data_IF_861166499365
#
_entry.id   IF_861166499365
#
_cell.length_a   1.000
_cell.length_b   1.000
_cell.length_c   1.000
_cell.angle_alpha   90.00
_cell.angle_beta   90.00
_cell.angle_gamma   90.00
#
_symmetry.space_group_name_H-M   'P 1'
#
loop_
_entity.id
_entity.type
_entity.pdbx_description
1 polymer ?
#
# COMPACT_ATOMS: atom_id res chain seq x y z
N UNK A 1 -12.38 28.18 -10.92
CA UNK A 1 -13.35 27.54 -9.84
C UNK A 1 -14.65 26.94 -10.30
N UNK A 2 -14.61 25.45 -10.52
CA UNK A 2 -16.04 24.84 -10.44
C UNK A 2 -17.31 25.04 -9.80
N UNK A 3 -18.58 25.86 -10.40
CA UNK A 3 -19.05 26.34 -9.13
C UNK A 3 -20.52 25.30 -9.24
N UNK A 4 -20.30 23.76 -9.71
CA UNK A 4 -20.75 22.59 -9.13
C UNK A 4 -20.43 22.04 -7.78
N UNK A 5 -19.41 22.62 -7.30
CA UNK A 5 -19.20 21.79 -5.99
C UNK A 5 -19.91 22.77 -4.47
N UNK A 6 -20.68 24.15 -4.69
CA UNK A 6 -21.16 24.77 -3.70
C UNK A 6 -21.79 24.31 -2.96
N UNK A 7 -22.63 22.93 -3.54
CA UNK A 7 -23.55 21.89 -2.13
C UNK A 7 -23.08 21.33 -1.35
N UNK A 8 -21.80 20.26 -1.87
CA UNK A 8 -21.19 19.49 -0.98
C UNK A 8 -19.89 19.89 0.18
N UNK A 9 -20.75 20.61 1.12
CA UNK A 9 -19.56 20.31 2.35
C UNK A 9 -18.32 19.17 2.60
N UNK A 10 -17.77 19.19 1.28
CA UNK A 10 -16.60 18.50 1.86
C UNK A 10 -16.08 18.56 2.77
N UNK A 11 -16.33 17.61 3.86
CA UNK A 11 -16.02 17.60 5.10
C UNK A 11 -14.53 17.81 5.13
N UNK A 12 -13.84 18.36 5.78
CA UNK A 12 -12.21 18.33 5.79
C UNK A 12 -11.96 17.05 7.22
N UNK A 13 -12.79 16.17 7.13
CA UNK A 13 -12.36 15.25 8.26
C UNK A 13 -11.19 14.30 8.41
N UNK A 14 -11.15 13.74 7.16
CA UNK A 14 -9.41 13.08 7.80
C UNK A 14 -8.27 13.20 7.38
N UNK A 15 -7.44 13.31 8.61
CA UNK A 15 -5.99 13.59 8.12
C UNK A 15 -5.31 12.56 7.32
N UNK A 16 -5.61 11.23 7.91
CA UNK A 16 -5.18 10.20 7.25
C UNK A 16 -6.00 9.28 6.70
N UNK A 17 -5.76 8.14 5.67
CA UNK A 17 -6.47 6.86 4.99
C UNK A 17 -5.47 6.14 4.80
N UNK A 18 -6.03 5.29 5.50
CA UNK A 18 -5.08 3.27 5.14
C UNK A 18 -6.28 3.14 3.91
N UNK A 19 -5.44 2.55 3.33
CA UNK A 19 -5.95 1.78 1.79
C UNK A 19 -5.45 0.75 1.95
N UNK A 20 -6.27 -0.71 1.86
CA UNK A 20 -5.81 -1.96 2.63
C UNK A 20 -5.02 -2.44 3.48
N UNK A 21 -5.99 -1.51 4.49
CA UNK A 21 -5.11 -1.03 5.95
C UNK A 21 -5.26 -3.10 6.78
N UNK A 22 -5.63 -3.79 6.43
CA UNK A 22 -5.49 -4.81 6.98
C UNK A 22 -6.12 -4.81 8.40
N UNK A 23 -4.83 -5.02 9.25
CA UNK A 23 -5.04 -4.47 10.67
C UNK A 23 -5.12 -3.39 11.17
N UNK A 24 -5.18 -2.43 10.33
CA UNK A 24 -5.15 -0.92 10.08
C UNK A 24 -4.33 -0.23 11.62
N UNK A 25 -3.16 -0.98 11.76
CA UNK A 25 -2.29 -0.47 12.37
C UNK A 25 -1.62 0.74 12.55
N UNK A 26 -1.93 1.20 11.40
CA UNK A 26 -1.00 2.86 11.22
C UNK A 26 -2.44 3.59 11.47
N UNK A 27 -3.31 3.09 10.66
CA UNK A 27 -4.67 4.14 11.63
C UNK A 27 -4.61 4.31 13.07
N UNK A 28 -4.45 3.07 13.81
CA UNK A 28 -4.42 3.09 15.58
C UNK A 28 -3.57 3.92 15.62
N UNK A 29 -2.11 3.83 15.38
CA UNK A 29 -1.05 4.46 15.69
C UNK A 29 -1.20 6.62 15.75
N UNK A 30 -1.88 6.64 14.27
CA UNK A 30 -2.21 7.89 14.14
C UNK A 30 -3.45 8.24 14.50
N UNK A 31 -4.26 7.53 15.28
CA UNK A 31 -5.17 8.10 16.02
C UNK A 31 -4.74 8.39 17.16
N UNK A 32 -3.52 7.56 17.76
CA UNK A 32 -3.37 7.52 19.49
C UNK A 32 -2.72 9.06 19.35
N UNK A 33 -2.27 10.02 18.11
CA UNK A 33 -1.79 10.69 18.40
C UNK A 33 -2.72 12.13 18.04
N UNK A 34 -4.33 11.61 18.27
CA UNK A 34 -5.13 12.38 17.93
C UNK A 34 -5.78 12.97 16.66
N UNK A 35 -4.96 12.13 15.43
CA UNK A 35 -5.22 12.28 14.35
C UNK A 35 -6.34 11.96 13.82
N UNK A 36 -7.27 12.30 12.94
CA UNK A 36 -8.69 11.67 12.82
C UNK A 36 -8.26 10.59 11.12
N UNK A 37 -8.30 9.22 11.50
CA UNK A 37 -7.59 8.53 10.34
C UNK A 37 -9.32 7.59 9.94
N UNK A 38 -8.83 7.38 8.90
CA UNK A 38 -10.32 6.02 8.08
C UNK A 38 -9.34 5.41 7.22
N UNK A 39 -9.69 4.07 7.90
CA UNK A 39 -9.51 2.66 7.55
C UNK A 39 -9.97 1.76 6.29
N UNK A 40 -9.87 1.81 5.25
CA UNK A 40 -10.73 0.50 4.40
C UNK A 40 -9.53 -0.36 4.04
N UNK A 41 -10.42 -1.65 4.10
CA UNK A 41 -10.12 -2.96 4.16
C UNK A 41 -11.39 -4.35 3.80
N UNK A 42 -11.11 -4.72 2.99
CA UNK A 42 -12.26 -5.91 3.64
C UNK A 42 -12.61 -7.05 4.08
N UNK A 43 -11.65 -6.73 5.27
CA UNK A 43 -11.38 -7.56 6.35
C UNK A 43 -12.71 -6.74 7.58
N UNK A 44 -12.98 -5.11 7.15
CA UNK A 44 -14.03 -4.66 8.04
C UNK A 44 -15.35 -4.38 7.53
N UNK A 45 -15.45 -5.23 6.21
CA UNK A 45 -16.84 -5.67 6.04
C UNK A 45 -17.56 -5.82 7.02
N UNK A 46 -18.95 -5.34 7.44
CA UNK A 46 -20.05 -6.00 8.28
C UNK A 46 -20.43 -7.50 7.75
N UNK A 47 -20.98 -8.28 8.46
CA UNK A 47 -21.58 -9.67 7.91
C UNK A 47 -23.24 -9.08 7.78
N UNK A 48 -23.25 -8.68 6.35
CA UNK A 48 -24.96 -8.43 6.22
C UNK A 48 -25.19 -8.66 4.75
N UNK A 49 -26.65 -9.00 4.37
CA UNK A 49 -26.82 -9.20 3.06
C UNK A 49 -26.96 -8.37 2.28
N UNK A 50 -26.07 -7.16 2.19
CA UNK A 50 -25.73 -6.26 1.04
C UNK A 50 -25.01 -6.79 -0.24
N UNK A 51 -26.05 -6.57 -1.38
CA UNK A 51 -25.87 -6.71 -2.55
C UNK A 51 -24.23 -6.36 -3.29
N UNK A 52 -23.50 -5.96 -2.18
CA UNK A 52 -22.45 -5.57 -2.84
C UNK A 52 -21.20 -5.54 -1.50
N UNK A 53 -20.02 -5.75 -1.15
CA UNK A 53 -18.95 -5.24 -0.21
C UNK A 53 -18.50 -4.12 -0.47
N UNK A 54 -19.24 -2.89 0.49
CA UNK A 54 -18.47 -1.60 0.45
C UNK A 54 -17.13 -1.78 1.21
N UNK A 55 -16.52 -2.44 1.36
CA UNK A 55 -15.56 -2.58 2.10
C UNK A 55 -14.43 -2.72 1.02
N UNK A 56 -14.64 -3.66 -0.14
CA UNK A 56 -13.98 -4.22 -0.92
C UNK A 56 -13.86 -3.15 -2.36
N UNK A 57 -12.13 -3.20 -2.75
CA UNK A 57 -12.50 -1.56 -3.33
C UNK A 57 -12.72 -2.57 -5.06
N UNK A 58 -12.95 -3.66 -5.29
CA UNK A 58 -12.77 -4.28 -6.75
C UNK A 58 -14.48 -3.81 -7.35
N UNK A 59 -15.21 -4.12 -5.75
CA UNK A 59 -16.90 -3.31 -5.63
C UNK A 59 -17.14 -2.41 -6.44
N UNK A 60 -18.12 -1.61 -7.10
CA UNK A 60 -18.37 -0.37 -7.46
C UNK A 60 -18.49 0.30 -6.24
N UNK A 61 -19.22 -0.01 -4.85
CA UNK A 61 -19.71 0.50 -3.64
C UNK A 61 -18.18 1.11 -3.02
N UNK A 62 -17.15 -0.29 -2.87
CA UNK A 62 -16.13 0.11 -2.24
C UNK A 62 -15.54 1.05 -2.77
N UNK A 63 -15.04 1.08 -4.34
CA UNK A 63 -14.67 2.12 -5.03
C UNK A 63 -15.07 3.52 -4.85
N UNK A 64 -16.52 3.74 -4.58
CA UNK A 64 -17.27 4.84 -4.29
C UNK A 64 -16.92 5.29 -2.72
N UNK A 65 -16.67 4.12 -2.25
CA UNK A 65 -16.24 4.56 -0.79
C UNK A 65 -14.96 5.26 -0.54
N UNK A 66 -14.03 4.60 -1.09
CA UNK A 66 -12.97 4.83 -1.49
C UNK A 66 -12.88 6.32 -1.40
N UNK A 67 -13.67 6.56 -3.10
CA UNK A 67 -13.68 8.28 -3.52
C UNK A 67 -13.97 9.15 -2.49
N UNK A 68 -15.27 8.77 -1.88
CA UNK A 68 -15.92 9.36 -1.08
C UNK A 68 -14.76 9.96 0.44
N UNK A 69 -14.22 8.55 1.03
CA UNK A 69 -13.47 9.24 1.95
C UNK A 69 -12.14 9.97 1.72
N UNK A 70 -11.33 10.14 0.34
CA UNK A 70 -10.54 10.70 -0.22
C UNK A 70 -11.57 12.78 -0.50
N UNK A 71 -12.32 12.24 -0.95
CA UNK A 71 -12.88 13.62 -0.91
C UNK A 71 -13.18 14.56 0.38
N UNK A 72 -13.17 13.35 1.45
CA UNK A 72 -13.61 14.11 3.03
C UNK A 72 -12.32 14.40 3.73
N UNK A 73 -11.13 14.09 3.02
CA UNK A 73 -9.90 13.88 3.60
C UNK A 73 -9.84 15.90 3.85
N UNK A 74 -8.85 16.74 4.67
CA UNK A 74 -8.42 17.96 4.52
C UNK A 74 -7.33 17.92 3.65
N UNK A 75 -7.30 19.23 3.32
CA UNK A 75 -6.12 19.84 2.39
C UNK A 75 -5.27 18.95 3.07
N UNK A 76 -3.57 18.99 1.88
CA UNK A 76 -2.60 18.04 2.85
C UNK A 76 -2.53 16.78 3.74
N UNK A 77 -3.74 15.68 3.62
CA UNK A 77 -4.12 14.89 4.24
C UNK A 77 -2.86 13.42 3.34
N UNK A 78 -2.29 12.51 4.30
CA UNK A 78 -1.82 11.66 3.84
C UNK A 78 -2.53 10.31 3.75
N UNK A 79 -2.36 9.28 2.30
CA UNK A 79 -3.40 8.72 2.21
C UNK A 79 -2.24 6.97 2.00
N UNK A 80 -1.96 6.18 3.39
CA UNK A 80 -1.02 4.53 3.02
C UNK A 80 -1.97 3.57 2.15
N UNK A 81 -1.15 3.23 1.06
CA UNK A 81 -1.61 2.20 0.29
C UNK A 81 -0.85 1.34 0.13
N UNK A 82 -1.40 0.10 0.68
CA UNK A 82 -0.52 -1.28 0.79
C UNK A 82 -1.33 -2.32 0.37
N UNK A 83 -0.90 -2.06 -0.95
CA UNK A 83 -2.30 -2.76 -2.07
C UNK A 83 -1.56 -4.28 -1.70
N UNK A 84 -2.13 -5.22 -2.31
CA UNK A 84 -2.01 -6.74 -2.20
C UNK A 84 -0.74 -6.87 -2.81
N UNK A 85 0.13 -7.80 -2.19
CA UNK A 85 1.59 -7.63 -2.78
C UNK A 85 1.61 -9.05 -3.43
N UNK A 86 1.44 -9.73 -2.60
CA UNK A 86 1.15 -11.17 -3.09
C UNK A 86 1.31 -11.57 -4.98
N UNK A 87 0.50 -10.73 -5.43
CA UNK A 87 0.29 -11.39 -6.50
C UNK A 87 1.21 -10.59 -7.45
N UNK A 88 1.99 -9.50 -7.31
CA UNK A 88 3.01 -8.66 -7.69
C UNK A 88 4.73 -9.29 -7.17
N UNK A 89 4.75 -10.09 -5.99
CA UNK A 89 5.95 -10.40 -5.84
C UNK A 89 6.88 -11.60 -6.54
N UNK A 90 8.15 -11.74 -6.80
CA UNK A 90 8.79 -12.77 -7.58
C UNK A 90 8.70 -14.20 -6.70
N UNK A 91 7.76 -14.07 -5.49
CA UNK A 91 7.60 -15.32 -5.39
C UNK A 91 6.44 -16.57 -6.24
N UNK A 92 5.54 -14.92 -6.29
CA UNK A 92 4.30 -15.79 -7.34
C UNK A 92 4.48 -15.87 -9.21
N UNK A 93 5.73 -15.55 -9.24
CA UNK A 93 6.16 -15.64 -11.05
C UNK A 93 5.63 -16.83 -11.58
N UNK A 94 5.62 -17.91 -10.75
CA UNK A 94 5.57 -19.57 -11.12
C UNK A 94 3.58 -19.31 -11.34
N UNK A 95 3.30 -18.81 -10.70
CA UNK A 95 0.97 -19.10 -11.22
C UNK A 95 0.99 -17.37 -12.20
N UNK A 96 1.44 -16.33 -11.58
CA UNK A 96 1.14 -14.92 -12.41
C UNK A 96 1.58 -14.87 -13.29
N UNK A 97 2.98 -15.35 -13.75
CA UNK A 97 3.77 -14.99 -14.82
C UNK A 97 4.23 -13.78 -14.93
N UNK A 98 4.07 -13.13 -13.87
CA UNK A 98 4.27 -11.14 -14.52
C UNK A 98 6.43 -11.26 -13.79
N UNK A 99 6.75 -10.39 -14.49
CA UNK A 99 7.62 -10.20 -14.70
C UNK A 99 8.27 -8.49 -15.56
N UNK A 100 9.39 -8.18 -15.55
CA UNK A 100 9.30 -6.56 -15.26
C UNK A 100 8.90 -6.18 -17.27
N UNK A 101 8.91 -7.18 -18.36
CA UNK A 101 8.24 -6.98 -19.76
C UNK A 101 6.94 -7.82 -19.95
N UNK A 102 6.34 -8.24 -18.68
CA UNK A 102 5.36 -8.94 -18.53
C UNK A 102 4.58 -8.97 -17.50
N UNK A 103 4.12 -6.95 -17.27
CA UNK A 103 3.94 -6.90 -16.20
C UNK A 103 2.51 -7.32 -15.73
N UNK A 104 1.54 -7.39 -16.74
CA UNK A 104 -0.02 -7.70 -16.44
C UNK A 104 0.07 -9.16 -15.47
N UNK A 105 0.94 -9.80 -16.26
CA UNK A 105 1.02 -11.16 -16.17
C UNK A 105 -0.24 -12.21 -16.78
N UNK A 106 0.03 -13.45 -16.53
CA UNK A 106 -1.38 -14.49 -16.85
C UNK A 106 -2.61 -14.33 -16.40
N UNK A 107 -3.30 -13.55 -17.17
CA UNK A 107 -4.82 -13.05 -17.26
C UNK A 107 -5.82 -14.48 -17.48
N UNK A 108 -5.51 -15.41 -17.69
CA UNK A 108 -6.27 -16.73 -17.12
C UNK A 108 -5.82 -16.74 -15.80
N UNK A 109 -5.61 -16.55 -15.43
CA UNK A 109 -5.56 -16.82 -13.24
C UNK A 109 -6.41 -15.59 -12.89
N UNK A 110 -7.73 -15.92 -12.11
CA UNK A 110 -8.74 -15.34 -11.54
C UNK A 110 -7.82 -14.26 -10.64
N UNK A 111 -6.82 -14.64 -9.55
CA UNK A 111 -6.39 -14.02 -8.81
C UNK A 111 -5.48 -12.98 -9.34
N UNK A 112 -5.09 -13.16 -10.33
CA UNK A 112 -4.15 -12.23 -11.58
C UNK A 112 -4.92 -10.66 -12.14
N UNK A 113 -5.95 -11.64 -12.61
CA UNK A 113 -6.89 -10.19 -13.31
C UNK A 113 -7.57 -9.48 -12.15
N UNK A 114 -8.00 -10.07 -10.81
CA UNK A 114 -7.99 -9.33 -9.54
C UNK A 114 -7.31 -8.39 -9.33
N UNK A 115 -6.17 -8.83 -9.09
CA UNK A 115 -4.88 -7.77 -8.38
C UNK A 115 -4.95 -6.97 -9.88
N UNK A 116 -4.48 -6.94 -11.15
CA UNK A 116 -4.79 -5.83 -11.82
C UNK A 116 -5.96 -4.55 -11.70
N UNK A 117 -7.22 -5.09 -11.61
CA UNK A 117 -8.69 -4.38 -11.74
C UNK A 117 -8.06 -3.52 -10.32
N UNK A 118 -7.42 -4.57 -9.07
CA UNK A 118 -7.38 -3.55 -7.44
C UNK A 118 -6.13 -2.35 -8.24
N UNK A 119 -5.68 -2.84 -8.94
CA UNK A 119 -4.18 -1.69 -9.06
C UNK A 119 -5.09 -1.07 -10.11
N UNK A 120 -5.55 -0.66 -10.80
CA UNK A 120 -5.79 0.16 -11.83
C UNK A 120 -6.64 1.06 -10.99
N UNK A 121 -7.74 0.73 -10.07
CA UNK A 121 -8.29 1.62 -9.45
C UNK A 121 -7.55 2.21 -8.25
N UNK A 122 -6.37 1.94 -7.49
CA UNK A 122 -5.47 2.35 -7.05
C UNK A 122 -5.04 3.36 -7.38
N UNK A 123 -4.41 3.09 -8.74
CA UNK A 123 -3.70 4.36 -9.82
C UNK A 123 -5.29 5.52 -9.88
N UNK A 124 -6.27 5.36 -9.89
CA UNK A 124 -7.02 6.10 -10.28
C UNK A 124 -7.24 6.97 -9.01
N UNK A 125 -7.28 6.26 -7.87
CA UNK A 125 -7.07 7.01 -6.24
C UNK A 125 -5.72 7.41 -6.29
N UNK A 126 -4.90 7.10 -6.32
CA UNK A 126 -3.11 7.88 -6.35
C UNK A 126 -3.88 9.63 -6.73
N UNK A 127 -4.11 9.54 -8.32
CA UNK A 127 -4.12 10.66 -9.09
C UNK A 127 -5.18 11.55 -8.51
N UNK A 128 -6.40 11.20 -7.86
CA UNK A 128 -7.40 11.95 -6.88
C UNK A 128 -6.94 12.34 -6.26
N UNK A 129 -5.96 11.67 -4.71
CA UNK A 129 -5.56 11.83 -4.12
C UNK A 129 -4.51 13.40 -4.41
N UNK A 130 -3.59 13.16 -5.50
CA UNK A 130 -2.86 14.68 -6.08
C UNK A 130 -4.05 15.25 -6.22
N UNK A 131 -4.76 15.12 -7.11
CA UNK A 131 -5.73 16.46 -7.49
C UNK A 131 -6.79 17.11 -6.05
N UNK A 132 -6.48 16.29 -5.64
CA UNK A 132 -7.11 17.10 -4.22
C UNK A 132 -5.98 17.96 -3.04
N UNK A 133 -4.85 17.40 -3.22
CA UNK A 133 -3.78 18.30 -2.71
C UNK A 133 -3.40 17.05 -1.14
N UNK A 134 -3.78 16.24 -1.86
CA UNK A 134 -2.81 15.06 -0.56
C UNK A 134 -1.67 14.62 -0.80
N UNK A 135 -1.43 13.76 0.02
CA UNK A 135 0.30 12.97 -0.14
C UNK A 135 -0.19 11.32 -0.02
N UNK A 136 0.71 10.74 -1.10
CA UNK A 136 0.33 9.15 -0.80
C UNK A 136 1.44 8.45 -1.07
N UNK A 137 1.14 7.51 -0.35
CA UNK A 137 2.78 6.29 -0.07
C UNK A 137 1.74 5.27 -0.58
N UNK A 138 2.51 4.61 -1.77
CA UNK A 138 2.02 3.47 -2.34
C UNK A 138 3.49 2.31 -1.40
N UNK A 139 3.14 1.29 -0.74
CA UNK A 139 3.99 0.38 -0.20
C UNK A 139 3.87 -0.91 -1.06
N UNK A 140 5.48 -1.54 -1.41
CA UNK A 140 5.42 -2.96 -1.94
C UNK A 140 6.55 -3.25 -1.17
N UNK A 141 6.73 -4.91 -1.50
CA UNK A 141 7.61 -5.69 -1.21
C UNK A 141 9.60 -5.13 -2.22
N UNK A 142 10.65 -5.59 -1.60
CA UNK A 142 11.42 -5.34 -2.50
C UNK A 142 11.64 -5.77 -3.73
N UNK A 143 11.00 -6.85 -3.89
CA UNK A 143 10.85 -7.64 -5.11
C UNK A 143 9.89 -7.81 -5.79
N UNK A 144 9.22 -6.70 -6.19
CA UNK A 144 7.43 -6.29 -6.52
C UNK A 144 8.04 -5.46 -7.60
N UNK A 145 7.58 -6.27 -8.95
CA UNK A 145 7.14 -5.99 -10.28
C UNK A 145 6.08 -4.51 -10.72
N UNK A 146 5.20 -4.06 -9.64
CA UNK A 146 4.10 -3.55 -9.90
C UNK A 146 4.74 -2.52 -10.06
N UNK A 147 5.71 -1.47 -10.37
CA UNK A 147 6.28 -0.75 -10.73
C UNK A 147 6.39 -0.35 -12.05
N UNK A 148 6.41 -1.69 -12.54
CA UNK A 148 6.42 -1.68 -14.53
C UNK A 148 5.02 -1.99 -15.04
N UNK A 149 4.06 -2.48 -14.15
CA UNK A 149 2.65 -1.97 -14.60
C UNK A 149 2.07 -0.39 -15.44
N UNK A 150 1.55 -1.12 -16.94
CA UNK A 150 1.62 0.51 -17.65
C UNK A 150 0.54 1.58 -16.68
N UNK A 151 -0.37 1.20 -16.02
CA UNK A 151 -1.24 2.02 -15.55
C UNK A 151 -0.48 3.10 -14.38
N UNK A 152 0.35 1.87 -13.47
CA UNK A 152 0.97 2.59 -12.94
C UNK A 152 2.37 3.40 -12.98
N UNK A 153 2.91 3.11 -13.87
CA UNK A 153 3.69 3.90 -14.81
C UNK A 153 3.50 5.08 -15.38
N UNK A 154 2.27 4.93 -16.25
CA UNK A 154 1.52 6.40 -16.45
C UNK A 154 1.09 7.53 -14.91
N UNK A 155 0.73 6.94 -14.14
CA UNK A 155 0.58 7.68 -12.85
C UNK A 155 2.33 8.52 -12.63
N UNK A 156 3.51 7.52 -12.45
CA UNK A 156 4.49 7.91 -12.37
C UNK A 156 5.06 9.58 -13.49
N UNK A 157 4.53 9.12 -14.81
CA UNK A 157 5.13 9.90 -15.94
C UNK A 157 3.97 11.13 -15.41
N UNK A 158 3.23 11.14 -15.79
CA UNK A 158 1.93 12.30 -15.12
C UNK A 158 2.34 13.15 -13.99
N UNK A 159 3.13 12.51 -13.18
CA UNK A 159 3.53 13.21 -11.70
C UNK A 159 4.81 13.97 -12.41
N UNK A 160 5.75 12.90 -13.31
CA UNK A 160 6.93 14.09 -13.59
C UNK A 160 6.51 15.20 -15.03
N UNK A 161 5.32 14.96 -15.74
CA UNK A 161 5.34 15.80 -16.72
C UNK A 161 4.53 17.35 -16.33
N UNK A 162 3.97 16.99 -15.16
CA UNK A 162 3.10 18.16 -14.44
C UNK A 162 3.98 19.02 -13.51
N UNK A 163 5.17 19.22 -14.42
CA UNK A 163 6.61 20.08 -13.64
C UNK A 163 6.91 21.20 -12.35
N UNK A 164 5.81 21.20 -11.82
CA UNK A 164 5.02 22.49 -10.56
C UNK A 164 4.88 21.27 -9.66
N UNK A 165 4.22 20.00 -9.41
CA UNK A 165 4.19 19.04 -8.82
C UNK A 165 5.31 18.24 -8.16
N UNK A 166 5.84 17.75 -7.25
CA UNK A 166 6.95 16.95 -7.16
C UNK A 166 6.81 15.68 -7.51
N UNK A 167 8.03 14.85 -8.08
CA UNK A 167 8.32 14.04 -9.03
C UNK A 167 8.08 12.96 -8.28
N UNK A 168 7.30 11.69 -8.83
CA UNK A 168 7.22 10.68 -7.39
C UNK A 168 8.88 9.78 -6.73
N UNK A 169 9.08 10.01 -5.87
CA UNK A 169 9.97 9.64 -4.77
C UNK A 169 9.89 8.59 -4.54
N UNK A 170 10.87 7.58 -4.84
CA UNK A 170 10.98 6.05 -3.97
C UNK A 170 11.92 5.93 -3.69
N UNK A 171 11.31 5.72 -1.85
CA UNK A 171 12.56 5.14 -0.89
C UNK A 171 12.37 3.52 -0.71
N UNK A 172 12.75 3.31 -0.09
CA UNK A 172 13.52 1.26 -0.03
C UNK A 172 13.82 1.80 1.66
N UNK A 173 13.58 0.48 2.44
CA UNK A 173 13.77 0.38 3.54
C UNK A 173 14.05 -1.35 3.99
N UNK A 174 14.60 -1.27 5.35
CA UNK A 174 14.99 -2.66 5.62
C UNK A 174 13.59 -2.60 6.72
N UNK A 175 12.73 -3.52 6.88
CA UNK A 175 11.66 -3.76 7.72
C UNK A 175 12.03 -4.10 9.70
N UNK A 176 13.48 -4.75 9.52
CA UNK A 176 14.19 -4.92 10.79
C UNK A 176 14.48 -3.56 11.37
N UNK A 177 14.77 -2.87 10.63
CA UNK A 177 14.73 -1.14 10.84
C UNK A 177 13.63 -0.77 12.02
N UNK A 178 12.98 -1.17 11.39
CA UNK A 178 11.39 -0.99 12.07
C UNK A 178 10.43 -1.96 13.14
N UNK A 179 11.27 -2.96 13.44
CA UNK A 179 11.12 -3.96 14.54
C UNK A 179 10.40 -5.07 13.92
N UNK A 180 10.73 -5.34 12.43
CA UNK A 180 10.13 -6.96 12.29
C UNK A 180 11.24 -7.61 12.25
N UNK A 181 10.81 -8.96 12.55
CA UNK A 181 11.56 -10.18 13.09
C UNK A 181 12.51 -10.44 11.92
N UNK A 182 12.04 -10.13 10.67
CA UNK A 182 12.13 -10.42 9.40
C UNK A 182 12.77 -9.07 8.66
N UNK A 183 14.08 -9.48 7.92
CA UNK A 183 14.66 -8.27 7.27
C UNK A 183 14.45 -8.34 5.83
N UNK A 184 13.25 -8.07 5.72
CA UNK A 184 12.19 -7.33 4.25
C UNK A 184 12.57 -6.34 3.89
N UNK A 185 13.59 -5.93 2.68
CA UNK A 185 13.05 -5.10 2.16
C UNK A 185 11.66 -4.44 1.15
N UNK A 186 11.34 -3.51 1.64
CA UNK A 186 9.95 -2.51 1.08
C UNK A 186 10.83 -1.59 0.19
N UNK A 187 9.91 -0.97 -0.72
CA UNK A 187 9.81 -0.07 -0.96
C UNK A 187 8.88 0.87 -0.95
N UNK A 188 8.29 2.51 -1.07
CA UNK A 188 7.28 3.05 -1.18
C UNK A 188 7.76 4.00 -2.04
N UNK A 189 6.84 4.01 -3.29
CA UNK A 189 6.65 5.32 -3.96
C UNK A 189 5.80 6.22 -3.72
N UNK A 190 6.18 7.48 -3.64
CA UNK A 190 5.05 9.15 -3.05
C UNK A 190 5.32 9.77 -4.28
N UNK A 191 4.17 10.68 -3.98
CA UNK A 191 4.28 12.19 -4.23
C UNK A 191 4.86 13.58 -3.61
N UNK A 192 5.48 12.66 -2.49
CA UNK A 192 6.23 13.43 -1.76
C UNK A 192 7.83 13.09 -1.38
N UNK A 193 8.69 13.97 -1.21
CA UNK A 193 10.17 13.91 -1.22
C UNK A 193 10.46 13.73 0.52
N UNK A 194 9.34 14.05 1.69
CA UNK A 194 9.13 13.15 2.68
C UNK A 194 9.24 11.82 2.96
N UNK A 195 9.01 10.89 2.35
CA UNK A 195 9.42 9.94 1.93
C UNK A 195 10.37 9.24 1.78
N UNK A 196 11.89 9.65 1.66
CA UNK A 196 13.27 9.24 1.75
C UNK A 196 13.50 8.68 3.23
N UNK A 197 12.51 9.98 4.03
CA UNK A 197 12.91 9.36 5.64
C UNK A 197 12.71 8.10 6.03
N UNK A 198 11.97 7.42 5.21
CA UNK A 198 11.83 5.99 5.80
C UNK A 198 12.93 4.99 6.05
N UNK A 199 14.24 5.43 4.87
CA UNK A 199 15.40 5.18 4.98
C UNK A 199 16.10 5.33 5.59
N UNK A 200 16.10 4.50 6.83
CA UNK A 200 17.28 4.48 8.21
C UNK A 200 18.53 3.73 7.46
N UNK A 201 18.79 3.90 6.87
CA UNK A 201 20.40 3.14 6.51
C UNK A 201 20.37 2.01 6.06
N UNK A 202 21.70 1.13 6.12
CA UNK A 202 22.14 -0.05 6.20
C UNK A 202 21.91 -0.79 7.09
N UNK A 203 21.20 -2.30 6.75
CA UNK A 203 20.85 -3.02 8.00
C UNK A 203 22.20 -3.65 7.94
N UNK A 204 22.76 -3.32 9.59
CA UNK A 204 24.14 -3.41 10.37
C UNK A 204 24.00 -4.44 11.48
N UNK A 205 24.77 -5.45 11.75
CA UNK A 205 24.32 -6.16 12.80
C UNK A 205 23.05 -7.03 13.66
N UNK A 206 22.30 -7.49 12.09
CA UNK A 206 21.55 -8.07 12.27
C UNK A 206 21.64 -9.69 12.62
N UNK A 207 21.24 -10.26 13.36
CA UNK A 207 21.59 -11.59 14.17
C UNK A 207 20.38 -12.50 13.56
N UNK A 208 20.28 -13.41 12.91
CA UNK A 208 19.12 -14.31 12.51
C UNK A 208 18.77 -15.35 13.74
N UNK A 209 17.50 -14.79 14.13
CA UNK A 209 16.97 -15.17 15.49
C UNK A 209 16.68 -16.68 14.94
N UNK A 210 17.15 -17.51 15.66
CA UNK A 210 17.04 -19.06 15.20
C UNK A 210 15.88 -19.55 15.34
N UNK A 211 14.63 -19.19 16.35
CA UNK A 211 14.01 -20.05 16.89
C UNK A 211 12.70 -20.73 15.72
N UNK A 212 12.15 -19.70 14.87
CA UNK A 212 11.23 -19.82 14.16
C UNK A 212 11.45 -19.90 12.88
N UNK A 213 11.56 -20.99 12.02
CA UNK A 213 11.70 -20.68 10.40
C UNK A 213 10.16 -20.42 10.11
N UNK A 214 9.45 -19.22 8.87
CA UNK A 214 8.54 -19.16 8.86
C UNK A 214 8.36 -19.76 7.21
N UNK A 215 8.89 -21.16 6.97
CA UNK A 215 8.96 -21.98 5.65
C UNK A 215 9.61 -22.93 5.58
N UNK A 216 8.95 -24.08 5.56
CA UNK A 216 9.51 -25.21 5.81
C UNK A 216 10.52 -25.70 4.39
N UNK A 217 11.15 -26.47 4.21
CA UNK A 217 11.78 -26.85 2.69
C UNK A 217 11.33 -27.88 2.75
N UNK A 218 10.19 -28.49 2.00
CA UNK A 218 9.64 -29.60 1.61
C UNK A 218 10.26 -30.32 0.15
N UNK A 219 10.41 -31.73 -0.13
CA UNK A 219 10.85 -31.73 -1.11
C UNK A 219 10.00 -33.19 -1.86
N UNK A 220 9.50 -32.51 -3.19
CA UNK A 220 8.29 -33.36 -3.86
C UNK A 220 8.65 -34.41 -3.98
N UNK A 221 8.15 -35.56 -3.71
CA UNK A 221 7.99 -37.09 -3.66
C UNK A 221 8.44 -37.52 -4.89
N UNK A 222 7.49 -37.08 -5.77
CA UNK A 222 7.97 -37.59 -7.54
C UNK A 222 8.75 -37.42 -7.67
N UNK A 223 9.28 -36.07 -7.87
CA UNK A 223 9.97 -35.41 -8.62
C UNK A 223 11.88 -35.36 -7.54
N UNK A 224 11.99 -35.39 -6.86
CA UNK A 224 12.92 -34.95 -6.29
C UNK A 224 13.35 -33.73 -5.65
N UNK A 225 12.26 -32.44 -6.42
CA UNK A 225 12.79 -31.07 -6.15
C UNK A 225 12.32 -30.58 -5.00
N UNK A 226 13.62 -29.72 -4.68
CA UNK A 226 13.58 -29.43 -3.30
C UNK A 226 12.47 -28.02 -3.38
N UNK A 227 11.71 -28.10 -2.78
CA UNK A 227 10.17 -26.98 -2.91
C UNK A 227 10.43 -26.02 -1.57
N UNK A 228 9.33 -25.29 -1.01
CA UNK A 228 9.48 -24.26 0.18
C UNK A 228 8.03 -24.32 0.49
N UNK A 229 7.50 -24.91 1.11
CA UNK A 229 6.14 -24.88 1.93
C UNK A 229 5.89 -23.96 3.03
N UNK A 230 4.88 -22.64 2.83
CA UNK A 230 4.25 -21.96 3.59
C UNK A 230 3.76 -22.84 5.21
N UNK A 231 4.54 -23.12 6.26
CA UNK A 231 4.22 -23.10 7.56
C UNK A 231 3.38 -22.16 8.21
N UNK A 232 2.55 -23.11 8.93
CA UNK A 232 1.32 -22.41 9.90
C UNK A 232 1.37 -21.05 10.47
N UNK A 233 3.30 -21.15 10.30
CA UNK A 233 3.94 -20.25 11.36
C UNK A 233 4.26 -19.07 10.10
N UNK A 234 3.94 -19.22 9.10
CA UNK A 234 3.56 -17.77 8.23
C UNK A 234 3.07 -16.26 9.27
N UNK A 235 4.06 -15.89 9.59
CA UNK A 235 3.43 -14.83 10.72
C UNK A 235 2.46 -13.50 9.97
N UNK A 236 1.52 -13.51 10.69
CA UNK A 236 1.26 -11.98 10.09
C UNK A 236 1.92 -10.65 9.92
N UNK A 237 1.27 -9.96 8.75
CA UNK A 237 2.78 -9.63 8.31
C UNK A 237 2.94 -8.28 9.97
N UNK A 238 4.19 -8.08 10.26
CA UNK A 238 4.24 -7.73 11.69
C UNK A 238 4.43 -6.11 11.92
N UNK A 239 3.99 -5.63 12.78
CA UNK A 239 4.18 -4.09 13.65
C UNK A 239 5.16 -3.09 12.73
N UNK A 240 4.25 -2.19 12.59
CA UNK A 240 5.71 -1.08 11.99
C UNK A 240 5.69 -0.17 12.78
N UNK A 241 5.14 -0.35 14.13
CA UNK A 241 4.97 0.63 15.26
C UNK A 241 6.15 2.01 15.31
N UNK A 242 7.37 1.56 14.71
CA UNK A 242 8.12 2.71 14.54
C UNK A 242 7.80 3.45 13.05
N UNK A 243 7.62 2.70 12.34
CA UNK A 243 7.27 3.22 10.73
C UNK A 243 6.28 4.79 11.00
N UNK A 244 5.35 4.17 11.70
CA UNK A 244 4.09 5.12 12.02
C UNK A 244 4.54 6.36 12.87
N UNK A 245 5.08 5.98 13.98
CA UNK A 245 5.58 7.53 14.88
C UNK A 245 6.56 8.20 13.81
N UNK A 246 7.31 7.64 13.34
CA UNK A 246 8.12 8.69 12.12
C UNK A 246 7.12 9.56 10.70
N UNK A 247 6.53 8.76 10.48
CA UNK A 247 5.53 9.46 8.92
C UNK A 247 4.60 10.05 9.52
N UNK A 248 4.31 10.04 11.00
CA UNK A 248 3.04 10.83 11.22
C UNK A 248 3.64 12.52 11.48
N UNK A 249 4.89 12.60 11.69
CA UNK A 249 5.71 13.65 12.23
C UNK A 249 6.50 14.41 11.30
N UNK A 250 6.83 13.64 10.03
CA UNK A 250 7.36 14.08 8.67
C UNK A 250 6.69 14.70 7.61
N UNK A 251 5.18 13.93 7.80
CA UNK A 251 3.98 14.26 7.07
C UNK A 251 3.31 15.67 7.88
N UNK A 252 2.97 15.35 9.39
CA UNK A 252 2.53 16.93 9.92
C UNK A 252 2.69 18.29 9.22
N UNK A 253 2.26 18.75 8.44
CA UNK A 253 2.22 20.19 7.69
C UNK A 253 2.38 20.81 9.05
N UNK A 254 2.96 22.22 9.04
CA UNK A 254 3.75 22.63 10.18
C UNK A 254 1.83 23.47 10.39
N UNK A 255 1.27 23.63 11.49
CA UNK A 255 0.50 24.99 11.46
C UNK A 255 0.51 25.88 10.04
N UNK A 256 -0.42 26.38 9.61
CA UNK A 256 -0.28 27.67 9.06
C UNK A 256 -0.53 28.68 9.63
N UNK A 257 0.10 29.30 9.95
CA UNK A 257 0.30 30.82 10.82
C UNK A 257 -0.44 31.44 9.73
#
# INVERSE_FOLDING_TARGET
MCTWMEGYAFGEVYDWVELYAGRALATQAVRLKGQRGARLDILYAEKGNHKSNYMDINSPSGLALCIITILQCKRSFLAWVAIKCSSWSSMNVGTSSRFACSSVGNILMPSVVEANQMLERTCLLLLLITSVGGCWCLEQPGGSVLQFYPSFRYVITMHAMNAGVSSVARTSWWMALYGSVTPKRHYCYSNSMSVSQLDRGVLSGWKTRPENATTKRTVCKTTGKKGYTATRNLRPTEHPDLLLRFLINSFAVPPSN
#
